data_IF_876896887950
#
_entry.id   IF_876896887950
#
_cell.length_a   1.000
_cell.length_b   1.000
_cell.length_c   1.000
_cell.angle_alpha   90.00
_cell.angle_beta   90.00
_cell.angle_gamma   90.00
#
_symmetry.space_group_name_H-M   'P 1'
#
loop_
_entity.id
_entity.type
_entity.pdbx_description
1 polymer ?
#
# COMPACT_ATOMS: atom_id res chain seq x y z
N UNK A 1 -11.22 30.43 -26.87
CA UNK A 1 -11.72 30.35 -25.64
C UNK A 1 -10.55 29.93 -24.55
N UNK A 2 -10.66 29.93 -23.30
CA UNK A 2 -9.58 29.49 -22.67
C UNK A 2 -9.90 27.60 -22.45
N UNK A 3 -9.00 27.09 -22.14
CA UNK A 3 -8.76 25.29 -22.31
C UNK A 3 -8.50 25.34 -20.44
N UNK A 4 -8.63 24.27 -19.48
CA UNK A 4 -8.60 23.02 -20.23
C UNK A 4 -9.98 21.95 -19.27
N UNK A 5 -9.66 20.93 -19.91
CA UNK A 5 -9.84 19.12 -18.83
C UNK A 5 -10.45 19.24 -17.43
N UNK A 6 -11.75 18.02 -17.64
CA UNK A 6 -12.97 17.63 -16.27
C UNK A 6 -11.81 17.31 -14.80
N UNK A 7 -12.67 17.56 -14.13
CA UNK A 7 -11.97 17.04 -12.54
C UNK A 7 -11.74 15.77 -12.60
N UNK A 8 -10.07 15.40 -12.54
CA UNK A 8 -9.54 14.28 -12.16
C UNK A 8 -10.43 13.50 -10.71
N UNK A 9 -11.08 12.80 -10.64
CA UNK A 9 -11.94 12.00 -9.29
C UNK A 9 -12.54 11.03 -9.37
N UNK A 10 -11.75 9.99 -8.47
CA UNK A 10 -12.60 9.44 -7.31
C UNK A 10 -12.89 8.11 -7.94
N UNK A 11 -11.54 7.06 -7.80
CA UNK A 11 -11.58 5.28 -7.63
C UNK A 11 -12.87 5.20 -6.58
N UNK A 12 -13.06 5.84 -5.96
CA UNK A 12 -14.71 5.23 -4.78
C UNK A 12 -15.58 6.43 -5.23
N UNK A 13 -15.94 6.76 -6.40
CA UNK A 13 -16.87 7.25 -7.17
C UNK A 13 -18.02 6.02 -6.71
N UNK A 14 -19.14 5.63 -6.14
CA UNK A 14 -20.20 4.79 -5.86
C UNK A 14 -19.94 4.15 -4.61
N UNK A 15 -18.93 3.93 -3.98
CA UNK A 15 -18.79 3.13 -2.47
C UNK A 15 -19.00 4.01 -1.55
N UNK A 16 -20.24 3.36 -0.69
CA UNK A 16 -21.12 3.96 0.44
C UNK A 16 -19.79 3.72 1.48
N UNK A 17 -19.95 4.63 2.51
CA UNK A 17 -20.19 3.89 3.54
C UNK A 17 -20.35 2.87 4.43
N UNK A 18 -21.87 2.76 3.96
CA UNK A 18 -22.37 1.56 4.55
C UNK A 18 -22.14 0.18 3.70
N UNK A 19 -21.72 0.10 2.42
CA UNK A 19 -21.30 -0.50 2.00
C UNK A 19 -20.01 -1.34 2.18
N UNK A 20 -19.01 0.12 2.47
CA UNK A 20 -17.48 -0.74 3.04
C UNK A 20 -17.53 -1.00 4.68
N UNK A 21 -19.04 -0.94 5.29
CA UNK A 21 -19.07 -1.22 7.08
C UNK A 21 -19.46 -2.62 7.07
N UNK A 22 -20.87 -3.05 5.44
CA UNK A 22 -21.20 -4.45 5.34
C UNK A 22 -19.98 -5.61 5.07
N UNK A 23 -18.79 -5.32 4.47
CA UNK A 23 -17.99 -6.02 3.97
C UNK A 23 -16.88 -6.37 4.98
N UNK A 24 -17.01 -5.28 5.98
CA UNK A 24 -16.10 -5.52 7.09
C UNK A 24 -16.72 -6.28 8.27
N UNK A 25 -18.27 -5.99 8.73
CA UNK A 25 -18.11 -6.84 9.70
C UNK A 25 -18.63 -8.39 8.92
N UNK A 26 -18.66 -8.97 7.64
CA UNK A 26 -19.09 -9.97 7.06
C UNK A 26 -17.59 -10.46 7.35
N UNK A 27 -16.43 -10.02 7.29
CA UNK A 27 -14.90 -10.66 7.66
C UNK A 27 -14.85 -10.80 8.51
N UNK A 28 -15.08 -9.69 9.91
CA UNK A 28 -15.07 -10.07 11.41
C UNK A 28 -15.70 -11.27 11.47
N UNK A 29 -16.75 -11.79 11.44
CA UNK A 29 -17.41 -12.68 11.61
C UNK A 29 -16.96 -14.33 11.16
N UNK A 30 -16.32 -13.72 9.98
CA UNK A 30 -15.61 -15.40 9.38
C UNK A 30 -14.40 -15.33 10.29
N UNK A 31 -13.94 -14.67 11.00
CA UNK A 31 -12.60 -15.03 11.68
C UNK A 31 -12.59 -15.74 12.88
N UNK A 32 -12.05 -16.52 13.22
CA UNK A 32 -12.01 -17.76 14.42
C UNK A 32 -11.75 -16.70 15.62
N UNK A 33 -12.38 -17.08 16.66
CA UNK A 33 -11.68 -16.44 17.99
C UNK A 33 -10.43 -16.38 18.31
N UNK A 34 -9.62 -15.76 18.24
CA UNK A 34 -8.64 -15.70 18.90
C UNK A 34 -8.34 -16.33 20.53
N UNK A 35 -7.64 -17.42 20.62
CA UNK A 35 -7.27 -17.86 21.95
C UNK A 35 -7.03 -17.09 22.84
N UNK A 36 -7.22 -16.53 24.16
CA UNK A 36 -6.64 -15.48 25.51
C UNK A 36 -5.38 -15.93 25.39
N UNK A 37 -4.43 -14.90 24.98
CA UNK A 37 -3.46 -14.83 25.09
C UNK A 37 -2.65 -13.65 24.67
N UNK A 38 -2.13 -12.69 25.73
CA UNK A 38 -2.10 -11.37 25.54
C UNK A 38 -1.24 -11.00 24.00
N UNK A 39 -1.45 -10.65 23.05
CA UNK A 39 -1.19 -10.23 21.75
C UNK A 39 0.06 -9.06 22.43
N UNK A 40 1.36 -8.97 22.29
CA UNK A 40 1.55 -7.68 22.47
C UNK A 40 1.63 -6.98 21.05
N UNK A 41 0.67 -6.15 21.02
CA UNK A 41 0.28 -5.35 19.90
C UNK A 41 1.74 -4.36 19.58
N UNK A 42 3.03 -4.89 18.63
CA UNK A 42 3.28 -4.47 17.82
C UNK A 42 2.72 -3.45 17.08
N UNK A 43 2.40 -2.12 17.69
CA UNK A 43 1.84 -0.92 16.67
C UNK A 43 2.38 -1.15 15.47
N UNK A 44 1.98 -1.35 14.53
CA UNK A 44 2.59 -1.03 12.91
C UNK A 44 1.82 0.23 12.27
N UNK A 45 3.10 0.98 12.26
CA UNK A 45 2.80 2.35 11.93
C UNK A 45 2.53 2.49 10.32
N UNK A 46 2.07 3.22 9.92
CA UNK A 46 1.81 3.48 8.08
C UNK A 46 3.38 4.13 7.99
N UNK A 47 3.26 4.72 8.81
CA UNK A 47 4.56 6.01 8.75
C UNK A 47 6.15 5.52 8.49
N UNK A 48 6.18 4.12 9.37
CA UNK A 48 6.85 3.49 9.24
C UNK A 48 7.02 2.74 8.24
N UNK A 49 6.35 2.08 7.75
CA UNK A 49 6.14 0.92 6.72
C UNK A 49 6.59 2.27 5.37
N UNK A 50 5.99 3.24 5.31
CA UNK A 50 6.39 4.06 4.28
C UNK A 50 8.17 4.60 4.38
N UNK A 51 8.33 4.83 5.31
CA UNK A 51 10.01 5.28 5.88
C UNK A 51 10.62 4.10 5.07
N UNK A 52 10.21 3.39 5.31
CA UNK A 52 11.21 1.75 5.10
C UNK A 52 11.13 1.68 3.57
N UNK A 53 10.08 1.40 3.07
CA UNK A 53 10.17 1.40 1.18
C UNK A 53 11.07 2.79 0.64
N UNK A 54 10.92 3.61 0.90
CA UNK A 54 10.91 5.29 0.93
C UNK A 54 12.90 4.80 0.77
N UNK A 55 13.50 4.22 2.21
CA UNK A 55 14.45 4.26 1.97
C UNK A 55 15.30 2.45 1.58
N UNK A 56 14.42 1.68 0.69
CA UNK A 56 14.43 0.71 -0.59
C UNK A 56 14.98 1.53 -1.75
N UNK A 57 13.79 2.47 -2.19
CA UNK A 57 14.00 3.27 -3.04
C UNK A 57 14.98 4.35 -3.56
N UNK A 58 15.50 4.47 -2.04
CA UNK A 58 17.38 5.35 -2.18
C UNK A 58 17.90 4.46 -2.20
N UNK A 59 18.21 3.44 -2.50
CA UNK A 59 19.36 2.14 -2.16
C UNK A 59 20.02 1.69 -3.66
N UNK A 60 20.56 1.22 -3.69
CA UNK A 60 21.95 0.82 -5.13
C UNK A 60 20.54 -0.04 -6.44
N UNK A 61 20.28 0.56 -7.18
CA UNK A 61 19.67 0.08 -8.17
C UNK A 61 18.17 0.66 -8.01
N UNK A 62 17.58 1.42 -7.05
CA UNK A 62 16.71 2.33 -7.33
C UNK A 62 15.18 1.54 -7.40
N UNK A 63 15.17 0.14 -7.10
CA UNK A 63 14.06 -0.43 -7.19
C UNK A 63 14.39 -2.19 -6.43
N UNK A 64 13.01 -2.53 -5.91
CA UNK A 64 13.04 -4.03 -5.08
C UNK A 64 11.73 -4.86 -5.87
N UNK A 65 11.88 -5.79 -5.34
CA UNK A 65 10.83 -6.67 -5.63
C UNK A 65 9.41 -6.68 -4.16
N UNK A 66 8.43 -6.25 -4.52
CA UNK A 66 7.64 -6.66 -3.19
C UNK A 66 7.47 -7.56 -2.23
N UNK A 67 7.47 -8.79 -3.16
CA UNK A 67 7.40 -10.25 -2.40
C UNK A 67 8.07 -9.82 -1.58
N UNK A 68 9.67 -10.01 -1.73
CA UNK A 68 10.79 -9.73 -0.83
C UNK A 68 10.46 -8.49 0.39
N UNK A 69 9.67 -7.84 0.48
CA UNK A 69 9.24 -6.96 1.47
C UNK A 69 8.26 -7.56 2.22
N UNK A 70 7.18 -8.04 1.59
CA UNK A 70 6.21 -8.58 2.38
C UNK A 70 6.58 -10.26 3.19
N UNK A 71 7.68 -11.05 2.50
CA UNK A 71 8.71 -12.13 3.11
C UNK A 71 9.23 -11.65 4.40
N UNK A 72 9.43 -10.27 5.05
CA UNK A 72 10.06 -9.93 6.07
C UNK A 72 8.72 -9.59 6.94
N UNK A 73 7.70 -9.65 6.97
CA UNK A 73 6.69 -9.39 7.53
C UNK A 73 6.24 -10.74 8.24
N UNK A 74 5.90 -10.54 9.67
CA UNK A 74 5.88 -11.19 10.70
C UNK A 74 4.49 -11.48 11.21
N UNK A 75 2.97 -10.79 10.67
CA UNK A 75 1.81 -10.34 11.08
C UNK A 75 1.06 -10.17 9.17
N UNK A 76 -0.19 -10.76 9.75
CA UNK A 76 -1.33 -10.11 8.61
C UNK A 76 -1.89 -8.66 8.48
N UNK A 77 -1.33 -8.22 9.44
CA UNK A 77 -1.58 -7.05 10.18
C UNK A 77 -0.10 -5.85 9.12
N UNK A 78 0.80 -6.50 9.39
CA UNK A 78 2.31 -5.56 8.96
C UNK A 78 1.95 -5.42 7.37
N UNK A 79 1.96 -6.79 7.19
CA UNK A 79 1.25 -7.05 5.26
C UNK A 79 0.52 -5.98 4.96
N UNK A 80 -0.27 -5.91 5.45
CA UNK A 80 -2.05 -4.68 5.06
C UNK A 80 -1.35 -3.83 5.14
N UNK A 81 -0.99 -2.82 6.02
CA UNK A 81 -0.14 -1.80 6.87
C UNK A 81 1.16 -1.70 5.26
N UNK A 82 1.78 -2.46 5.05
CA UNK A 82 2.98 -2.29 4.35
C UNK A 82 2.59 -2.40 2.99
N UNK A 83 1.44 -3.03 2.19
CA UNK A 83 0.92 -3.16 1.30
C UNK A 83 0.28 -1.45 1.15
N UNK A 84 -0.51 -0.67 2.28
CA UNK A 84 -1.00 0.56 1.77
C UNK A 84 0.07 1.37 2.06
N UNK A 85 1.22 1.65 2.36
CA UNK A 85 2.57 2.08 2.41
C UNK A 85 2.63 2.33 1.07
N UNK A 86 3.19 1.31 0.48
CA UNK A 86 2.85 1.45 -1.06
C UNK A 86 2.33 1.93 -1.98
N UNK A 87 1.32 1.90 -1.70
CA UNK A 87 -0.45 2.99 -2.34
C UNK A 87 -0.42 3.68 -2.28
N UNK A 88 0.18 4.06 -1.15
CA UNK A 88 0.36 5.47 -0.69
C UNK A 88 1.15 6.04 -1.55
N UNK A 89 2.96 5.66 -1.69
CA UNK A 89 3.86 5.91 -2.14
C UNK A 89 3.55 6.14 -4.20
N UNK A 90 2.61 5.39 -4.71
CA UNK A 90 2.25 5.24 -5.48
C UNK A 90 1.46 6.48 -6.15
N UNK A 91 0.60 7.11 -4.74
CA UNK A 91 -0.61 8.35 -4.97
C UNK A 91 0.32 9.27 -5.01
N UNK A 92 1.71 9.41 -4.21
CA UNK A 92 2.48 10.33 -4.08
C UNK A 92 3.17 10.56 -5.05
N UNK A 93 3.70 9.37 -6.18
CA UNK A 93 4.23 9.71 -7.51
C UNK A 93 5.86 9.87 -7.26
N UNK A 94 5.59 9.12 -6.09
CA UNK A 94 7.56 8.99 -5.51
C UNK A 94 8.17 7.50 -6.18
N UNK A 95 6.98 6.25 -7.01
CA UNK A 95 7.66 5.30 -7.47
C UNK A 95 6.60 4.99 -8.79
N UNK A 96 7.15 4.28 -9.75
CA UNK A 96 6.13 3.32 -10.30
C UNK A 96 6.09 1.61 -9.46
N UNK A 97 5.49 1.45 -10.26
CA UNK A 97 5.03 -0.32 -10.06
C UNK A 97 4.61 -0.84 -11.52
N UNK A 98 5.34 -2.02 -11.58
CA UNK A 98 4.92 -3.06 -12.72
C UNK A 98 4.40 -4.42 -12.25
N UNK A 99 3.83 -5.40 -12.16
CA UNK A 99 3.15 -5.92 -12.48
C UNK A 99 2.35 -6.75 -13.52
N UNK A 100 3.27 -8.27 -14.15
CA UNK A 100 2.99 -8.71 -14.91
C UNK A 100 1.97 -9.74 -15.03
N UNK A 101 1.65 -10.23 -14.08
CA UNK A 101 -0.12 -10.89 -14.10
C UNK A 101 -0.49 -10.63 -12.32
N UNK A 102 -1.71 -10.84 -12.88
CA UNK A 102 -2.52 -10.92 -11.50
C UNK A 102 -2.14 -12.03 -10.57
N UNK A 103 -2.06 -11.27 -8.89
CA UNK A 103 -1.11 -11.92 -7.69
C UNK A 103 0.50 -12.56 -8.08
N UNK A 104 0.81 -11.83 -9.16
CA UNK A 104 2.31 -12.02 -9.16
C UNK A 104 3.06 -11.22 -8.70
N UNK A 105 4.60 -10.91 -8.43
CA UNK A 105 5.34 -9.87 -8.00
C UNK A 105 4.98 -8.61 -8.59
N UNK A 106 5.44 -7.36 -7.48
CA UNK A 106 5.29 -6.45 -7.58
C UNK A 106 6.92 -5.61 -7.15
N UNK A 107 7.56 -5.45 -9.05
CA UNK A 107 8.24 -4.88 -9.11
C UNK A 107 8.08 -3.47 -8.82
N UNK A 108 9.01 -2.62 -7.97
CA UNK A 108 8.47 -1.42 -7.52
C UNK A 108 9.97 -0.76 -7.97
N UNK A 109 9.86 0.88 -8.26
CA UNK A 109 11.07 1.20 -9.07
C UNK A 109 10.91 2.89 -8.95
N UNK A 110 12.19 3.67 -7.92
CA UNK A 110 11.88 5.12 -7.88
C UNK A 110 11.86 5.66 -9.42
N UNK A 111 10.78 6.81 -9.06
CA UNK A 111 10.69 8.25 -10.34
C UNK A 111 11.87 8.78 -10.03
N UNK A 112 12.54 8.91 -11.12
CA UNK A 112 13.56 10.33 -11.17
C UNK A 112 12.75 11.48 -11.25
N UNK A 113 12.57 12.07 -10.01
CA UNK A 113 11.98 13.11 -10.76
C UNK A 113 13.22 14.04 -11.15
N UNK A 114 12.47 14.56 -12.65
CA UNK A 114 13.56 15.38 -13.44
C UNK A 114 13.29 16.50 -12.51
N UNK A 115 14.57 17.05 -12.46
CA UNK A 115 14.62 18.71 -11.89
C UNK A 115 14.01 19.51 -12.75
N UNK A 116 12.92 20.28 -11.49
CA UNK A 116 12.35 21.33 -12.42
C UNK A 116 13.80 22.28 -12.76
N UNK A 117 14.08 22.46 -14.04
CA UNK A 117 14.80 23.64 -15.00
C UNK A 117 14.27 25.11 -14.90
#
# INVERSE_FOLDING_TARGET
APPPEPPEGNALAGVTLDALYAVMIEVLERMPEEPDGTVERSDVSLADQIAMLEGRLQGRGRSFSFRQVIESCTSRVELVVTFIALLELLKRGTCEVEQSQAWGDIRVRALVQKAAS
#
